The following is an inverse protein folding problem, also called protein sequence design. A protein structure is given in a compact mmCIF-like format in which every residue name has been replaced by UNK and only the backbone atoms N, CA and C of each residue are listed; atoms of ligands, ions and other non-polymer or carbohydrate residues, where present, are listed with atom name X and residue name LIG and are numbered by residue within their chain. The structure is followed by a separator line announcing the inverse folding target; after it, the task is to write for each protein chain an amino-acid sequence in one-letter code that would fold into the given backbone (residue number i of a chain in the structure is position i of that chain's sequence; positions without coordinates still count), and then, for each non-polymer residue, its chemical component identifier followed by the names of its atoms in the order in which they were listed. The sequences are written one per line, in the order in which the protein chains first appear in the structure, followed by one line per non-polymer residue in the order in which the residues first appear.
data_IF_189414536472
#
_entry.id   IF_189414536472
#
_cell.length_a   1.000
_cell.length_b   1.000
_cell.length_c   1.000
_cell.angle_alpha   90.00
_cell.angle_beta   90.00
_cell.angle_gamma   90.00
#
_symmetry.space_group_name_H-M   'P 1'
#
loop_
_entity.id
_entity.type
_entity.pdbx_description
1 polymer ?
#
# COMPACT_ATOMS: atom_id res chain seq x y z
N UNK A 1 1.24 -16.81 -11.77
CA UNK A 1 1.59 -15.64 -12.48
C UNK A 1 1.83 -14.94 -11.38
N UNK A 2 3.00 -14.15 -10.63
CA UNK A 2 3.24 -13.30 -9.57
C UNK A 2 2.99 -11.89 -10.99
N UNK A 3 1.81 -11.28 -10.59
CA UNK A 3 1.34 -10.06 -11.76
C UNK A 3 2.12 -8.85 -11.09
N UNK A 4 2.50 -8.06 -11.92
CA UNK A 4 3.35 -6.70 -11.98
C UNK A 4 2.20 -6.02 -11.89
N UNK A 5 2.04 -4.98 -10.60
CA UNK A 5 2.88 -4.55 -9.47
C UNK A 5 2.64 -5.73 -8.77
N UNK A 6 3.53 -6.11 -8.49
CA UNK A 6 3.52 -7.52 -6.97
C UNK A 6 3.05 -7.17 -6.01
N UNK A 7 1.64 -8.00 -5.81
CA UNK A 7 0.64 -7.93 -4.44
C UNK A 7 1.86 -8.33 -3.24
N UNK A 8 1.56 -7.47 -2.34
CA UNK A 8 2.33 -7.16 -0.93
C UNK A 8 1.43 -8.28 -0.25
N UNK A 9 0.38 -8.45 -0.52
CA UNK A 9 -0.73 -9.47 0.65
C UNK A 9 -0.30 -10.58 0.25
N UNK A 10 0.50 -11.47 -0.80
CA UNK A 10 0.88 -12.33 -1.31
C UNK A 10 2.36 -12.61 -0.82
N UNK A 11 3.18 -11.75 -0.28
CA UNK A 11 4.68 -11.62 -0.11
C UNK A 11 4.45 -12.28 1.33
N UNK A 12 3.59 -12.36 2.56
CA UNK A 12 3.74 -12.52 3.84
C UNK A 12 2.61 -13.72 4.02
N UNK A 13 3.01 -14.87 4.82
CA UNK A 13 2.02 -16.27 5.01
C UNK A 13 1.49 -14.77 6.19
N UNK A 14 0.07 -15.37 5.86
CA UNK A 14 -1.36 -15.26 6.65
C UNK A 14 -1.41 -13.51 6.64
N UNK A 15 -1.23 -12.96 5.36
CA UNK A 15 -1.91 -11.91 5.19
C UNK A 15 -2.30 -11.87 3.86
N UNK A 16 -2.89 -12.81 2.92
CA UNK A 16 -3.74 -12.55 2.44
C UNK A 16 -5.12 -12.42 1.82
N UNK A 17 -5.45 -12.04 3.18
CA UNK A 17 -6.80 -11.06 2.93
C UNK A 17 -6.72 -10.03 4.17
N UNK A 18 -5.64 -9.59 4.81
CA UNK A 18 -5.64 -8.23 5.18
C UNK A 18 -5.74 -7.07 4.88
N UNK A 19 -5.97 -5.79 5.25
CA UNK A 19 -5.93 -4.96 5.09
C UNK A 19 -4.47 -4.56 4.54
N UNK A 20 -4.43 -3.24 4.17
CA UNK A 20 -3.14 -2.40 3.63
C UNK A 20 -2.70 -2.16 4.51
N UNK A 21 -3.54 -1.35 5.94
CA UNK A 21 -2.67 -0.45 6.91
C UNK A 21 -2.55 -1.88 7.57
N UNK A 22 -3.65 -3.20 8.26
CA UNK A 22 -2.98 -4.56 8.56
C UNK A 22 -1.64 -5.24 8.27
N UNK A 23 -1.29 -4.82 7.08
CA UNK A 23 0.20 -4.96 6.22
C UNK A 23 1.09 -3.82 6.90
N UNK A 24 0.44 -2.75 6.55
CA UNK A 24 1.34 -1.69 7.36
C UNK A 24 2.17 -1.64 8.47
N UNK A 25 0.72 -2.21 9.90
CA UNK A 25 1.35 -1.91 10.74
C UNK A 25 2.41 -3.24 11.42
N UNK A 26 2.03 -4.40 10.82
CA UNK A 26 2.63 -5.59 11.33
C UNK A 26 3.89 -5.61 10.37
N UNK A 27 4.35 -4.69 9.60
CA UNK A 27 5.55 -4.75 9.03
C UNK A 27 6.62 -3.38 9.01
N UNK A 28 6.07 -2.45 9.46
CA UNK A 28 6.55 -1.08 9.46
C UNK A 28 6.13 -0.45 10.87
N UNK A 29 5.38 -1.22 11.89
CA UNK A 29 5.45 -1.11 13.01
C UNK A 29 4.63 -0.06 13.84
N UNK A 30 3.70 0.78 12.60
CA UNK A 30 3.20 1.71 13.06
C UNK A 30 1.45 1.67 12.14
N UNK A 31 0.65 2.70 12.97
CA UNK A 31 -0.85 2.27 12.34
C UNK A 31 -1.00 3.59 11.35
N UNK A 32 -1.16 3.56 10.22
CA UNK A 32 -1.76 4.58 9.34
C UNK A 32 -3.55 4.48 9.06
N UNK A 33 -3.85 5.09 9.48
CA UNK A 33 -5.23 5.94 9.55
C UNK A 33 -5.66 6.34 8.09
N UNK A 34 -6.09 5.46 7.10
CA UNK A 34 -6.32 5.69 5.80
C UNK A 34 -7.99 6.19 5.87
N UNK A 35 -8.64 7.09 5.41
CA UNK A 35 -9.90 7.24 5.40
C UNK A 35 -11.07 6.61 4.53
N UNK A 36 -12.11 5.80 4.55
CA UNK A 36 -12.91 5.19 3.40
C UNK A 36 -13.29 6.35 2.49
N UNK A 37 -13.64 7.51 2.73
CA UNK A 37 -14.54 8.81 2.16
C UNK A 37 -13.43 9.43 1.16
N UNK A 38 -11.93 9.15 1.56
CA UNK A 38 -11.15 9.69 0.63
C UNK A 38 -10.55 8.28 0.05
N UNK A 39 -10.74 7.19 0.23
CA UNK A 39 -10.92 6.11 -0.57
C UNK A 39 -11.57 5.44 -2.12
N UNK A 40 -12.54 5.97 -1.79
CA UNK A 40 -13.68 6.44 -2.90
C UNK A 40 -13.80 7.59 -3.16
N UNK A 41 -13.29 8.91 -2.94
CA UNK A 41 -13.40 9.85 -3.67
C UNK A 41 -13.38 10.02 -5.26
N UNK A 42 -13.73 11.06 -5.89
CA UNK A 42 -13.54 11.13 -6.93
C UNK A 42 -11.81 11.34 -7.38
N UNK A 43 -11.03 10.32 -7.83
CA UNK A 43 -9.81 10.45 -8.55
C UNK A 43 -9.69 10.62 -9.69
N UNK A 44 -10.41 10.97 -10.98
CA UNK A 44 -11.13 11.38 -12.04
C UNK A 44 -10.96 13.33 -11.95
N UNK A 45 -10.98 13.70 -10.89
CA UNK A 45 -10.94 15.11 -10.79
C UNK A 45 -9.90 15.58 -11.57
N UNK A 46 -9.73 17.30 -11.94
CA UNK A 46 -8.52 17.72 -12.50
C UNK A 46 -8.15 18.24 -11.69
N UNK A 47 -8.27 18.61 -10.06
CA UNK A 47 -7.61 18.63 -8.98
C UNK A 47 -7.78 18.13 -7.56
N UNK A 48 -6.66 17.32 -7.71
CA UNK A 48 -7.05 16.55 -6.23
C UNK A 48 -6.77 17.22 -4.93
N UNK A 49 -7.83 16.86 -4.10
CA UNK A 49 -7.77 17.80 -2.61
C UNK A 49 -6.45 17.47 -1.98
N UNK A 50 -5.84 17.85 -1.01
CA UNK A 50 -4.83 17.63 -0.37
C UNK A 50 -4.84 16.48 0.06
N UNK A 51 -5.95 15.96 0.69
CA UNK A 51 -6.44 14.32 1.32
C UNK A 51 -6.17 13.56 0.43
N UNK A 52 -6.60 13.49 -0.86
CA UNK A 52 -6.33 12.73 -2.09
C UNK A 52 -4.89 12.56 -1.94
N UNK A 53 -3.77 13.32 -2.04
CA UNK A 53 -2.53 14.09 -2.34
C UNK A 53 -1.87 12.97 -1.11
N UNK A 54 -2.17 13.19 0.37
CA UNK A 54 -1.81 12.55 0.93
C UNK A 54 -2.00 11.25 1.47
N UNK A 55 -3.34 10.88 1.20
CA UNK A 55 -3.50 9.44 0.79
C UNK A 55 -2.46 8.62 -0.13
N UNK A 56 -2.75 9.07 -1.45
CA UNK A 56 -1.94 8.41 -2.35
C UNK A 56 -0.41 8.46 -2.01
N UNK A 57 0.14 9.44 -1.65
CA UNK A 57 1.31 9.38 -1.14
C UNK A 57 1.89 8.67 -0.02
N UNK A 58 1.07 8.45 1.05
CA UNK A 58 1.37 7.66 2.27
C UNK A 58 1.05 6.00 1.69
N UNK A 59 0.29 6.09 0.86
CA UNK A 59 0.16 4.34 0.13
C UNK A 59 1.53 3.96 -0.54
N UNK A 60 1.70 4.91 -1.11
CA UNK A 60 3.04 4.90 -2.28
C UNK A 60 4.30 4.38 -1.29
N UNK A 61 4.62 5.34 0.05
CA UNK A 61 5.41 5.25 0.48
C UNK A 61 5.49 4.19 1.48
N UNK A 62 4.36 3.46 1.65
CA UNK A 62 4.08 2.53 3.00
C UNK A 62 4.82 1.30 2.24
N UNK A 63 4.07 0.92 0.67
CA UNK A 63 4.52 -0.35 -0.16
C UNK A 63 6.07 0.06 -0.75
N UNK A 64 6.71 0.76 -0.71
CA UNK A 64 8.17 0.80 -1.32
C UNK A 64 8.97 0.64 -0.31
N UNK A 65 8.60 1.18 1.48
CA UNK A 65 9.30 0.38 2.80
C UNK A 65 8.96 -0.81 2.95
N UNK A 66 7.80 -1.61 2.32
CA UNK A 66 7.79 -3.04 2.62
C UNK A 66 8.33 -3.52 1.26
N UNK A 67 8.15 -3.13 0.47
CA UNK A 67 8.75 -3.60 -0.74
C UNK A 67 10.66 -3.92 -0.66
N UNK A 68 10.66 -2.64 -0.43
CA UNK A 68 12.45 -2.64 -0.06
C UNK A 68 12.47 -3.55 1.05
N UNK A 69 11.94 -3.64 2.43
CA UNK A 69 12.26 -4.35 3.42
C UNK A 69 12.20 -5.89 3.39
N UNK A 70 11.63 -6.50 2.30
CA UNK A 70 10.95 -7.74 1.71
C UNK A 70 11.98 -8.20 0.58
N UNK A 71 13.22 -7.21 -0.33
CA UNK A 71 13.83 -7.64 -1.27
C UNK A 71 12.82 -7.50 -2.69
N UNK A 72 11.93 -6.79 -2.76
CA UNK A 72 10.83 -7.33 -3.92
C UNK A 72 11.58 -7.48 -5.26
N UNK A 73 12.76 -6.22 -5.50
CA UNK A 73 13.22 -6.91 -6.81
C UNK A 73 13.88 -8.21 -6.91
N UNK A 74 14.21 -8.90 -5.87
CA UNK A 74 14.52 -10.24 -6.42
C UNK A 74 13.67 -11.13 -7.04
N UNK A 75 12.48 -11.10 -6.54
CA UNK A 75 11.24 -11.58 -7.24
C UNK A 75 11.02 -11.74 -8.50
N UNK A 76 11.59 -10.72 -9.40
CA UNK A 76 11.88 -10.74 -10.72
C UNK A 76 13.07 -11.20 -11.42
N UNK A 77 13.79 -12.19 -10.53
CA UNK A 77 15.01 -12.57 -11.40
C UNK A 77 14.83 -14.11 -11.36
#
# INVERSE_FOLDING_TARGET
MRRDPLDLRHCFRGLSQASVEEIVEKRLGYRVTQWSDVSMSDWYDKYLSNDQVAYATVDAHCAFLIGRDIGAWEFNR
#
